data_IF_909361035949
#
_entry.id   IF_909361035949
#
_cell.length_a   1.000
_cell.length_b   1.000
_cell.length_c   1.000
_cell.angle_alpha   90.00
_cell.angle_beta   90.00
_cell.angle_gamma   90.00
#
_symmetry.space_group_name_H-M   'P 1'
#
loop_
_entity.id
_entity.type
_entity.pdbx_description
1 polymer ?
#
# COMPACT_ATOMS: atom_id res chain seq x y z
N UNK A 1 19.48 5.37 71.96
CA UNK A 1 20.34 6.71 71.71
C UNK A 1 20.56 6.81 70.02
N UNK A 2 19.45 7.85 69.46
CA UNK A 2 19.70 9.03 69.13
C UNK A 2 20.87 9.38 68.93
N UNK A 3 21.41 9.91 67.74
CA UNK A 3 20.79 10.99 66.66
C UNK A 3 21.91 11.40 65.95
N UNK A 4 22.17 11.29 64.46
CA UNK A 4 22.88 12.40 63.64
C UNK A 4 23.36 11.84 62.28
N UNK A 5 22.81 12.06 61.27
CA UNK A 5 21.81 13.35 61.06
C UNK A 5 22.84 14.05 59.36
N UNK A 6 22.47 13.64 58.21
CA UNK A 6 22.91 14.08 57.35
C UNK A 6 22.59 13.87 55.82
N UNK A 7 21.14 14.20 55.78
CA UNK A 7 20.70 14.70 54.10
C UNK A 7 21.37 15.21 53.06
N UNK A 8 22.19 15.24 52.28
CA UNK A 8 22.29 15.74 51.21
C UNK A 8 20.67 16.38 50.28
N UNK A 9 20.66 17.67 50.52
CA UNK A 9 19.39 18.36 49.66
C UNK A 9 19.63 18.27 48.32
N UNK A 10 19.02 17.30 48.10
CA UNK A 10 18.64 17.49 46.11
C UNK A 10 18.08 18.25 45.75
N UNK A 11 18.71 19.28 44.64
CA UNK A 11 18.10 20.29 44.19
C UNK A 11 16.87 20.04 43.51
N UNK A 12 15.83 20.53 43.47
CA UNK A 12 14.86 20.20 43.00
C UNK A 12 14.89 20.35 41.41
N UNK A 13 14.73 20.39 40.18
CA UNK A 13 14.56 20.11 38.74
C UNK A 13 13.09 21.47 38.88
N UNK A 14 13.71 22.36 38.11
CA UNK A 14 12.76 23.64 37.67
C UNK A 14 11.68 22.74 36.97
N UNK A 15 10.45 23.20 37.51
CA UNK A 15 9.02 22.71 37.08
C UNK A 15 8.76 23.69 35.89
N UNK A 16 8.19 23.00 34.90
CA UNK A 16 7.20 23.63 33.58
C UNK A 16 7.64 24.61 33.17
N UNK A 17 8.60 24.78 31.98
CA UNK A 17 8.10 25.74 30.86
C UNK A 17 7.15 25.59 30.23
N UNK A 18 6.39 26.20 29.98
CA UNK A 18 5.36 25.78 29.04
C UNK A 18 5.55 25.85 27.83
N UNK A 19 5.22 24.59 26.99
CA UNK A 19 5.20 24.69 25.86
C UNK A 19 4.40 24.71 25.60
N UNK A 20 4.67 26.11 24.35
CA UNK A 20 3.93 26.55 23.21
C UNK A 20 2.97 25.44 22.44
N UNK A 21 2.21 25.17 22.53
CA UNK A 21 1.43 24.66 21.98
C UNK A 21 1.48 24.89 20.32
N UNK A 22 2.35 24.15 19.27
CA UNK A 22 2.30 24.69 18.21
C UNK A 22 1.15 23.91 17.70
N UNK A 23 -0.08 24.56 17.25
CA UNK A 23 -0.93 24.17 16.31
C UNK A 23 -0.49 24.06 15.42
N UNK A 24 -0.96 22.67 14.96
CA UNK A 24 -0.15 21.97 13.50
C UNK A 24 -1.51 22.88 12.77
N UNK A 25 -0.39 23.56 12.14
CA UNK A 25 -1.29 23.76 10.79
C UNK A 25 -2.01 22.63 9.95
N UNK A 26 -2.84 23.12 8.88
CA UNK A 26 -3.68 21.81 8.18
C UNK A 26 -2.65 20.81 7.51
N UNK A 27 -3.00 19.35 8.12
CA UNK A 27 -1.99 18.67 7.57
C UNK A 27 -2.23 17.99 6.44
N UNK A 28 -0.92 18.76 5.32
CA UNK A 28 -0.98 18.98 4.12
C UNK A 28 -1.41 17.56 3.53
N UNK A 29 -2.70 17.40 2.37
CA UNK A 29 -3.01 15.83 2.21
C UNK A 29 -2.19 14.87 1.57
N UNK A 30 -1.95 13.75 2.04
CA UNK A 30 -0.73 13.17 1.94
C UNK A 30 -1.32 11.94 0.75
N UNK A 31 -0.72 12.76 -0.44
CA UNK A 31 -1.58 11.57 -1.85
C UNK A 31 -0.16 10.44 -1.67
N UNK A 32 -0.75 9.82 -2.10
CA UNK A 32 -0.22 8.68 -2.75
C UNK A 32 -0.26 8.35 -3.96
N UNK A 33 0.88 8.77 -5.39
CA UNK A 33 0.28 8.76 -6.58
C UNK A 33 1.28 7.24 -7.20
N UNK A 34 0.93 6.74 -7.87
CA UNK A 34 1.42 5.11 -8.63
C UNK A 34 1.58 5.52 -9.54
N UNK A 35 3.23 5.17 -9.79
CA UNK A 35 3.69 5.31 -11.38
C UNK A 35 3.51 4.53 -12.14
N UNK A 36 3.69 4.57 -13.58
CA UNK A 36 2.96 3.18 -14.26
C UNK A 36 4.54 2.25 -14.39
N UNK A 37 5.89 2.93 -14.05
CA UNK A 37 6.95 1.62 -13.56
C UNK A 37 6.57 0.49 -12.49
N UNK A 38 6.35 -0.59 -12.53
CA UNK A 38 6.00 -1.92 -11.95
C UNK A 38 7.24 -2.34 -10.96
N UNK A 39 6.89 -2.41 -9.89
CA UNK A 39 7.24 -3.12 -8.45
C UNK A 39 8.77 -3.88 -8.79
N UNK A 40 8.95 -4.80 -9.50
CA UNK A 40 9.96 -5.22 -10.03
C UNK A 40 11.02 -4.39 -10.59
N UNK A 41 11.28 -3.45 -11.85
CA UNK A 41 11.70 -2.41 -12.33
C UNK A 41 12.01 -1.22 -11.28
N UNK A 42 11.26 -1.05 -10.22
CA UNK A 42 11.32 0.01 -9.27
C UNK A 42 12.63 -0.92 -7.96
N UNK A 43 12.30 -1.91 -7.76
CA UNK A 43 13.06 -2.64 -6.62
C UNK A 43 14.67 -2.72 -7.37
N UNK A 44 14.81 -3.11 -8.30
CA UNK A 44 16.25 -3.32 -9.10
C UNK A 44 16.86 -1.57 -9.22
N UNK A 45 15.88 -0.80 -9.35
CA UNK A 45 16.68 0.84 -9.45
C UNK A 45 15.36 1.94 -9.38
N UNK A 46 15.94 2.37 -7.94
CA UNK A 46 15.28 3.69 -7.79
C UNK A 46 14.88 4.69 -9.11
N UNK A 47 14.29 4.86 -9.38
CA UNK A 47 14.06 5.99 -10.43
C UNK A 47 14.22 7.37 -9.77
N UNK A 48 15.16 8.09 -10.68
CA UNK A 48 15.41 9.39 -10.54
C UNK A 48 14.37 10.59 -10.26
N UNK A 49 14.28 11.43 -9.45
CA UNK A 49 12.92 12.66 -9.07
C UNK A 49 12.54 13.27 -9.89
N UNK A 50 13.41 13.25 -11.26
CA UNK A 50 12.89 13.53 -12.15
C UNK A 50 12.15 12.87 -13.27
N UNK A 51 12.25 11.34 -13.04
CA UNK A 51 11.54 10.53 -13.75
C UNK A 51 10.63 10.05 -13.49
N UNK A 52 10.39 10.32 -12.11
CA UNK A 52 8.57 10.04 -11.35
C UNK A 52 8.20 11.36 -11.09
N UNK A 53 8.56 12.50 -11.33
CA UNK A 53 7.75 13.95 -10.83
C UNK A 53 6.33 13.88 -11.43
N UNK A 54 5.71 14.19 -10.16
CA UNK A 54 4.39 14.34 -10.61
C UNK A 54 4.19 15.37 -11.43
N UNK A 55 3.57 15.35 -12.64
CA UNK A 55 2.63 16.66 -13.37
C UNK A 55 2.28 17.77 -12.95
N UNK A 56 1.26 18.02 -11.36
CA UNK A 56 0.67 18.48 -11.10
C UNK A 56 0.62 18.19 -9.53
N UNK A 57 0.38 19.12 -8.53
CA UNK A 57 0.51 18.72 -6.84
C UNK A 57 -0.91 18.76 -6.45
N UNK A 58 -0.94 17.11 -5.76
CA UNK A 58 -2.48 16.36 -5.81
C UNK A 58 -2.92 17.35 -4.44
N UNK A 59 -2.42 18.24 -4.01
CA UNK A 59 -2.84 19.12 -2.87
C UNK A 59 -3.30 19.87 -3.66
N UNK A 60 -2.93 21.05 -4.02
CA UNK A 60 -3.29 22.05 -4.78
C UNK A 60 -3.65 22.50 -6.30
N UNK A 61 -3.21 21.52 -7.38
CA UNK A 61 -3.37 21.66 -8.76
C UNK A 61 -2.18 22.00 -9.17
N UNK A 62 -1.34 23.00 -8.86
CA UNK A 62 -0.21 23.73 -8.94
C UNK A 62 0.61 22.69 -10.26
N UNK A 63 0.91 23.65 -11.48
CA UNK A 63 1.59 22.60 -12.13
C UNK A 63 3.23 22.38 -11.24
N UNK A 64 3.51 21.28 -11.49
CA UNK A 64 4.39 20.77 -11.20
C UNK A 64 6.17 21.61 -11.70
N UNK A 65 6.56 21.79 -13.32
CA UNK A 65 7.02 22.49 -13.50
C UNK A 65 6.80 23.41 -14.07
N UNK A 66 5.82 24.91 -14.57
CA UNK A 66 5.17 25.63 -14.96
C UNK A 66 6.37 26.05 -15.53
N UNK A 67 6.37 26.76 -17.11
CA UNK A 67 7.56 26.93 -18.11
C UNK A 67 7.76 28.66 -18.17
N UNK A 68 8.85 28.84 -17.92
CA UNK A 68 9.96 29.67 -17.39
C UNK A 68 9.48 30.32 -16.11
N UNK A 69 9.12 29.51 -15.39
CA UNK A 69 8.68 29.83 -13.65
C UNK A 69 9.83 28.72 -12.79
N UNK A 70 9.78 29.06 -11.58
CA UNK A 70 10.85 28.06 -10.53
C UNK A 70 9.55 27.10 -10.03
N UNK A 71 10.35 25.65 -9.90
CA UNK A 71 9.97 24.59 -9.71
C UNK A 71 9.34 24.48 -8.72
N UNK A 72 7.74 24.19 -8.45
CA UNK A 72 6.85 23.99 -7.35
C UNK A 72 6.76 22.79 -6.36
N UNK A 73 6.74 21.46 -6.87
CA UNK A 73 6.83 20.20 -6.63
C UNK A 73 8.34 19.84 -6.45
N UNK A 74 9.40 20.03 -5.38
CA UNK A 74 10.89 19.12 -5.06
C UNK A 74 10.57 17.80 -4.76
N UNK A 75 11.86 17.39 -5.12
CA UNK A 75 12.42 16.21 -4.52
C UNK A 75 12.12 15.77 -2.68
N UNK A 76 11.69 15.68 -2.32
CA UNK A 76 11.71 15.75 -0.11
C UNK A 76 12.35 13.71 0.31
N UNK A 77 13.42 13.41 -0.25
CA UNK A 77 14.43 12.89 0.01
C UNK A 77 13.06 11.15 -0.52
N UNK A 78 13.37 9.56 0.34
CA UNK A 78 12.94 8.68 -0.20
C UNK A 78 12.19 7.76 1.11
N UNK A 79 11.30 6.82 1.05
CA UNK A 79 10.90 6.40 2.19
C UNK A 79 10.90 4.66 1.84
N UNK A 80 11.36 3.99 2.65
CA UNK A 80 10.90 2.94 2.14
C UNK A 80 9.80 1.72 2.30
N UNK A 81 9.25 1.50 2.19
CA UNK A 81 7.99 0.25 2.14
C UNK A 81 8.79 -0.95 1.24
N UNK A 82 8.40 -2.18 2.36
CA UNK A 82 7.75 -3.12 2.25
C UNK A 82 6.76 -3.61 1.63
N UNK A 83 6.80 -4.66 0.79
CA UNK A 83 5.96 -4.85 -0.36
C UNK A 83 5.78 -6.71 0.07
N UNK A 84 4.82 -7.13 0.00
CA UNK A 84 4.41 -8.51 -0.02
C UNK A 84 3.47 -9.32 -0.86
N UNK A 85 4.25 -10.71 -1.26
CA UNK A 85 3.52 -11.36 -2.41
C UNK A 85 4.23 -11.80 -3.33
N UNK A 86 3.50 -12.44 -4.36
CA UNK A 86 4.37 -13.05 -5.51
C UNK A 86 4.55 -11.75 -6.43
N UNK A 87 5.97 -11.37 -7.12
CA UNK A 87 5.85 -10.63 -7.64
C UNK A 87 5.62 -10.80 -9.15
N UNK A 88 6.14 -11.74 -9.84
CA UNK A 88 4.84 -12.37 -10.78
C UNK A 88 4.46 -13.65 -10.56
N UNK A 89 3.24 -14.13 -11.67
CA UNK A 89 2.51 -15.11 -11.08
C UNK A 89 3.01 -16.05 -11.43
N UNK A 90 2.77 -17.32 -10.40
CA UNK A 90 3.65 -18.22 -10.51
C UNK A 90 4.85 -18.85 -9.57
N UNK A 91 5.31 -17.51 -8.95
CA UNK A 91 6.13 -17.26 -8.31
C UNK A 91 6.62 -17.02 -6.82
N UNK A 92 7.27 -18.28 -6.01
CA UNK A 92 6.91 -17.91 -4.33
C UNK A 92 6.96 -16.44 -4.37
N UNK A 93 5.82 -16.16 -3.09
CA UNK A 93 6.01 -15.08 -2.39
C UNK A 93 7.10 -14.69 -1.52
N UNK A 94 7.47 -13.45 -1.85
CA UNK A 94 8.66 -12.50 -1.50
C UNK A 94 7.80 -11.50 -0.57
N UNK A 95 8.94 -11.18 0.32
CA UNK A 95 8.97 -9.81 1.16
C UNK A 95 10.47 -9.02 1.11
N UNK A 96 9.50 -7.73 0.08
CA UNK A 96 10.70 -6.39 -0.76
C UNK A 96 10.49 -5.42 -0.18
N UNK A 97 11.44 -4.91 -0.11
CA UNK A 97 11.49 -3.45 0.59
C UNK A 97 11.66 -2.86 -0.75
N UNK A 98 10.68 -1.77 -0.81
CA UNK A 98 10.98 -0.83 -2.20
C UNK A 98 11.06 0.72 -1.57
N UNK A 99 12.30 1.54 -2.10
CA UNK A 99 12.23 2.99 -1.63
C UNK A 99 11.18 3.48 -2.91
N UNK A 100 10.16 4.43 -2.39
CA UNK A 100 9.03 5.47 -2.39
C UNK A 100 10.03 7.19 -2.62
N UNK A 101 9.22 7.52 -3.90
CA UNK A 101 9.84 8.95 -3.69
C UNK A 101 8.83 10.15 -3.06
N UNK A 102 9.83 10.98 -2.24
CA UNK A 102 8.47 12.23 -1.68
C UNK A 102 8.90 13.18 -2.45
N UNK A 103 8.00 13.91 -2.28
CA UNK A 103 7.82 15.16 -3.35
C UNK A 103 7.38 16.37 -2.10
N UNK A 104 7.83 17.31 -1.95
CA UNK A 104 6.95 18.77 -1.45
C UNK A 104 6.44 20.11 -1.84
N UNK A 105 5.49 20.00 -1.94
CA UNK A 105 5.31 21.66 -2.87
C UNK A 105 5.38 22.80 -2.08
N UNK A 106 6.26 23.62 -2.98
CA UNK A 106 6.59 24.61 -2.22
C UNK A 106 5.13 25.87 -2.46
N UNK A 107 4.26 25.49 -3.40
CA UNK A 107 3.02 26.72 -2.68
C UNK A 107 1.74 26.27 -1.88
N UNK A 108 1.82 24.82 -1.53
CA UNK A 108 1.01 24.72 -0.85
C UNK A 108 1.30 24.02 0.34
N UNK A 109 2.88 23.60 0.71
CA UNK A 109 3.19 22.92 1.40
C UNK A 109 3.19 21.41 1.23
N UNK A 110 2.14 20.97 1.13
CA UNK A 110 1.78 19.29 0.80
C UNK A 110 3.12 18.41 0.43
N UNK A 111 3.07 17.10 0.71
CA UNK A 111 3.60 16.24 0.54
C UNK A 111 3.16 14.80 -0.21
N UNK A 112 3.22 14.15 -1.18
CA UNK A 112 3.11 13.49 -1.89
C UNK A 112 4.19 11.96 -1.73
N UNK A 113 3.79 11.10 -1.89
CA UNK A 113 4.42 10.05 -2.24
C UNK A 113 4.35 9.42 -3.56
N UNK A 114 5.18 9.05 -4.38
CA UNK A 114 5.49 8.15 -5.55
C UNK A 114 6.04 7.03 -5.55
N UNK A 115 5.15 5.80 -5.78
CA UNK A 115 5.36 4.57 -5.67
C UNK A 115 5.27 3.97 -6.85
N UNK A 116 5.75 2.39 -6.77
CA UNK A 116 5.39 1.84 -7.92
C UNK A 116 3.87 1.25 -8.06
N UNK A 117 3.70 0.80 -9.08
CA UNK A 117 2.22 0.63 -9.60
C UNK A 117 1.25 -0.27 -8.91
N UNK A 118 1.56 -1.02 -8.61
CA UNK A 118 1.27 -2.43 -7.90
C UNK A 118 1.05 -2.34 -6.18
N UNK A 119 1.83 -1.08 -5.77
CA UNK A 119 1.93 -0.84 -4.08
C UNK A 119 0.91 -0.32 -3.82
N UNK A 120 -0.19 -0.99 -2.71
CA UNK A 120 -1.55 -0.61 -2.15
C UNK A 120 -1.30 0.33 -1.00
N UNK A 121 -1.73 1.59 -0.55
CA UNK A 121 -1.44 2.59 0.40
C UNK A 121 -2.25 1.91 1.64
N UNK A 122 -1.64 2.04 2.68
CA UNK A 122 -1.64 1.22 3.74
C UNK A 122 -1.62 -0.04 3.67
N UNK A 123 -1.36 -0.73 2.89
CA UNK A 123 -1.18 -2.09 3.12
C UNK A 123 0.50 -2.59 2.66
N UNK A 124 0.80 -3.78 2.75
CA UNK A 124 1.71 -5.13 3.28
C UNK A 124 2.11 -5.27 1.66
N UNK A 125 0.77 -5.89 0.94
CA UNK A 125 0.70 -6.62 -0.25
C UNK A 125 0.35 -6.00 -1.12
N UNK A 126 0.51 -6.59 -2.10
CA UNK A 126 0.72 -5.41 -3.62
C UNK A 126 -0.70 -5.79 -4.11
N UNK A 127 -0.91 -4.64 -4.85
CA UNK A 127 -2.52 -5.75 -5.39
C UNK A 127 -2.50 -6.61 -6.64
N UNK A 128 -1.69 -7.36 -7.21
CA UNK A 128 -1.33 -8.50 -7.63
C UNK A 128 -1.80 -9.58 -6.58
N UNK A 129 -1.13 -9.24 -5.73
CA UNK A 129 -0.98 -10.30 -4.16
C UNK A 129 -2.23 -10.62 -3.86
N UNK A 130 -3.15 -9.12 -3.24
CA UNK A 130 -4.31 -9.09 -2.81
C UNK A 130 -5.32 -10.01 -3.81
N UNK A 131 -5.64 -9.40 -5.14
CA UNK A 131 -6.30 -10.23 -6.29
C UNK A 131 -5.78 -11.64 -6.82
N UNK A 132 -4.91 -12.30 -6.55
CA UNK A 132 -4.61 -13.43 -6.60
C UNK A 132 -5.35 -14.59 -5.31
N UNK A 133 -5.36 -13.68 -4.06
CA UNK A 133 -5.86 -14.23 -2.88
C UNK A 133 -7.59 -14.57 -3.36
N UNK A 134 -7.90 -13.22 -3.46
CA UNK A 134 -9.76 -13.43 -3.78
C UNK A 134 -9.51 -13.92 -4.80
N UNK A 135 -9.01 -14.59 -6.18
CA UNK A 135 -9.39 -15.57 -7.06
C UNK A 135 -9.11 -17.11 -6.69
N UNK A 136 -8.01 -17.24 -5.66
CA UNK A 136 -7.82 -18.43 -4.73
C UNK A 136 -8.87 -18.71 -3.93
N UNK A 137 -9.13 -17.91 -3.33
CA UNK A 137 -10.26 -18.14 -2.42
C UNK A 137 -11.12 -18.48 -3.00
N UNK A 138 -11.91 -17.46 -3.88
CA UNK A 138 -13.63 -17.00 -4.34
C UNK A 138 -13.54 -18.44 -5.76
N UNK A 139 -12.75 -18.19 -6.44
CA UNK A 139 -13.04 -18.78 -7.81
C UNK A 139 -12.44 -20.36 -8.27
N UNK A 140 -11.50 -20.48 -7.21
CA UNK A 140 -10.49 -21.42 -7.06
C UNK A 140 -10.89 -22.41 -6.09
N UNK A 141 -11.88 -21.79 -5.41
CA UNK A 141 -12.19 -22.72 -3.86
C UNK A 141 -11.46 -23.25 -2.84
N UNK A 142 -9.85 -22.79 -3.12
CA UNK A 142 -8.74 -23.33 -2.35
C UNK A 142 -9.09 -23.15 -0.54
N UNK A 143 -9.07 -23.68 0.59
CA UNK A 143 -8.35 -23.62 1.49
C UNK A 143 -7.85 -22.81 1.96
N UNK A 144 -8.31 -21.45 3.35
CA UNK A 144 -7.59 -20.23 3.47
C UNK A 144 -5.84 -20.67 3.79
N UNK A 145 -5.75 -21.27 4.16
CA UNK A 145 -4.12 -22.35 4.83
C UNK A 145 -3.03 -22.60 2.81
N UNK A 146 -3.88 -22.84 2.46
CA UNK A 146 -3.37 -23.14 0.75
C UNK A 146 -3.38 -21.58 0.16
N UNK A 147 -4.08 -20.95 0.35
CA UNK A 147 -3.90 -19.54 -0.30
C UNK A 147 -3.09 -18.46 0.58
N UNK A 148 -2.83 -18.39 1.51
CA UNK A 148 -1.95 -17.85 2.24
C UNK A 148 -0.41 -18.43 1.38
N UNK A 149 -0.28 -19.93 1.74
CA UNK A 149 1.40 -20.27 1.34
C UNK A 149 1.31 -20.30 -0.06
N UNK A 150 0.52 -20.05 -1.09
CA UNK A 150 0.97 -18.75 -2.12
C UNK A 150 0.99 -17.60 -2.51
N UNK A 151 0.23 -17.02 -1.49
CA UNK A 151 0.53 -15.28 -1.14
C UNK A 151 1.14 -14.89 -0.45
N UNK A 152 1.46 -15.71 0.81
CA UNK A 152 2.14 -15.17 1.83
C UNK A 152 3.72 -15.37 2.12
N UNK A 153 4.89 -14.79 2.22
CA UNK A 153 5.77 -15.42 2.44
C UNK A 153 6.13 -15.83 3.86
N UNK A 154 4.91 -15.44 4.86
CA UNK A 154 4.73 -16.01 6.10
C UNK A 154 3.70 -16.89 6.30
N UNK A 155 4.11 -18.18 6.35
CA UNK A 155 3.72 -19.18 6.16
C UNK A 155 3.00 -19.62 7.49
N UNK A 156 3.48 -19.50 8.55
CA UNK A 156 2.99 -19.92 10.08
C UNK A 156 3.18 -18.14 10.80
N UNK A 157 2.01 -17.63 11.80
CA UNK A 157 2.49 -16.40 12.40
C UNK A 157 1.98 -17.03 13.99
N UNK A 158 2.54 -17.88 14.48
CA UNK A 158 1.89 -18.77 15.96
C UNK A 158 0.59 -19.52 15.40
N UNK A 159 0.39 -20.53 16.44
CA UNK A 159 -0.27 -21.55 16.62
C UNK A 159 -1.99 -20.88 16.20
N UNK A 160 -2.86 -19.92 16.60
CA UNK A 160 -3.39 -19.12 16.73
C UNK A 160 -3.89 -18.89 15.25
N UNK A 161 -3.00 -18.59 14.09
CA UNK A 161 -3.08 -17.90 12.87
C UNK A 161 -3.00 -19.03 11.94
N UNK A 162 -2.75 -20.65 12.14
CA UNK A 162 -2.82 -21.36 11.35
C UNK A 162 -4.24 -21.73 10.82
N UNK A 163 -5.38 -21.85 11.37
CA UNK A 163 -6.63 -21.83 10.84
C UNK A 163 -7.23 -20.38 10.17
N UNK A 164 -6.96 -19.07 10.81
CA UNK A 164 -7.44 -17.87 9.94
C UNK A 164 -6.47 -16.93 9.37
N UNK A 165 -6.55 -16.73 8.41
CA UNK A 165 -5.67 -15.59 7.88
C UNK A 165 -6.48 -14.35 7.65
N UNK A 166 -6.03 -13.19 8.99
CA UNK A 166 -7.34 -11.89 8.81
C UNK A 166 -7.10 -11.14 7.90
N UNK A 167 -6.07 -11.10 7.49
CA UNK A 167 -5.78 -9.78 5.61
C UNK A 167 -6.83 -10.44 4.78
N UNK A 168 -7.14 -12.25 4.69
CA UNK A 168 -7.84 -11.94 3.79
C UNK A 168 -9.16 -11.66 3.68
N UNK A 169 -9.79 -11.94 4.87
CA UNK A 169 -11.10 -11.74 4.94
C UNK A 169 -11.00 -9.77 5.34
N UNK A 170 -10.01 -9.06 5.78
CA UNK A 170 -10.05 -7.77 6.01
C UNK A 170 -9.96 -7.46 4.57
N UNK A 171 -9.59 -8.05 2.89
CA UNK A 171 -9.39 -7.54 2.48
C UNK A 171 -11.24 -7.80 1.38
N UNK A 172 -11.90 -8.70 1.81
CA UNK A 172 -13.13 -9.23 1.45
C UNK A 172 -13.77 -8.26 2.05
N UNK A 173 -13.71 -7.67 3.42
CA UNK A 173 -14.64 -6.80 4.19
C UNK A 173 -14.38 -4.86 3.23
N UNK A 174 -12.90 -4.64 2.43
CA UNK A 174 -12.43 -3.82 2.01
C UNK A 174 -13.53 -4.31 1.10
N UNK A 175 -13.49 -4.69 0.14
CA UNK A 175 -14.06 -5.23 -1.28
C UNK A 175 -15.17 -4.73 -1.11
N UNK A 176 -15.89 -5.08 -0.50
CA UNK A 176 -17.20 -4.74 -0.51
C UNK A 176 -17.85 -3.23 0.27
N UNK A 177 -16.55 -2.54 0.84
CA UNK A 177 -16.67 -1.53 1.21
C UNK A 177 -16.05 -0.75 0.00
N UNK A 178 -15.80 -1.47 -1.15
CA UNK A 178 -15.46 0.18 -1.94
C UNK A 178 -13.67 0.70 -1.68
N UNK A 179 -13.37 -0.34 -0.80
CA UNK A 179 -11.76 0.29 -0.55
C UNK A 179 -10.39 -0.69 -0.56
N UNK A 180 -10.39 -1.11 -1.37
CA UNK A 180 -9.44 -1.89 -1.82
C UNK A 180 -8.94 -1.62 -3.60
N UNK A 181 -10.08 -1.51 -4.34
CA UNK A 181 -9.86 -1.55 -5.83
C UNK A 181 -11.25 -0.68 -5.92
N UNK A 182 -11.10 0.81 -6.58
CA UNK A 182 -12.34 1.43 -6.23
C UNK A 182 -12.89 1.38 -7.97
N UNK A 183 -12.67 0.72 -8.86
CA UNK A 183 -13.20 0.36 -10.07
C UNK A 183 -13.89 -0.93 -9.91
N UNK A 184 -13.78 -1.49 -8.31
CA UNK A 184 -14.92 -2.59 -8.61
C UNK A 184 -16.23 -2.21 -8.28
N UNK A 185 -17.34 -3.09 -8.78
CA UNK A 185 -18.68 -3.06 -8.87
C UNK A 185 -19.08 -3.28 -7.18
N UNK A 186 -20.08 -2.27 -6.54
CA UNK A 186 -20.48 -2.82 -5.14
C UNK A 186 -21.36 -4.16 -4.97
N UNK A 187 -21.11 -4.87 -3.95
CA UNK A 187 -21.71 -5.91 -3.73
C UNK A 187 -22.71 -6.17 -2.61
N UNK A 188 -23.45 -6.49 -3.08
CA UNK A 188 -24.38 -7.34 -1.69
C UNK A 188 -24.39 -7.53 -0.77
N UNK A 189 -25.05 -6.91 0.47
CA UNK A 189 -24.30 -7.19 1.84
C UNK A 189 -24.56 -8.83 2.30
N UNK A 190 -25.96 -9.79 1.96
CA UNK A 190 -26.05 -10.75 2.70
C UNK A 190 -25.00 -11.68 1.44
N UNK A 191 -23.95 -11.19 1.17
CA UNK A 191 -22.69 -12.11 0.07
C UNK A 191 -22.21 -12.92 1.01
N UNK A 192 -21.63 -13.97 0.90
CA UNK A 192 -20.64 -14.54 2.07
C UNK A 192 -19.40 -14.04 1.25
N UNK A 193 -18.39 -14.57 2.24
CA UNK A 193 -17.56 -14.00 1.76
C UNK A 193 -16.41 -14.24 0.52
N UNK A 194 -16.64 -15.83 0.41
CA UNK A 194 -16.31 -16.75 -1.17
C UNK A 194 -17.44 -15.39 -2.38
N UNK A 195 -18.44 -15.30 -1.92
CA UNK A 195 -19.04 -14.78 -3.37
C UNK A 195 -18.58 -13.69 -3.63
N UNK A 196 -18.24 -12.59 -2.46
CA UNK A 196 -17.68 -11.40 -2.59
C UNK A 196 -16.11 -11.38 -3.51
N UNK A 197 -15.11 -12.48 -2.74
CA UNK A 197 -14.09 -12.69 -3.27
C UNK A 197 -13.88 -13.04 -4.87
N UNK A 198 -14.64 -13.95 -4.97
CA UNK A 198 -15.19 -14.56 -6.87
C UNK A 198 -15.91 -13.21 -7.40
N UNK A 199 -16.62 -12.44 -7.38
CA UNK A 199 -16.96 -11.37 -7.75
C UNK A 199 -15.89 -10.11 -7.98
N UNK A 200 -14.98 -10.17 -7.39
CA UNK A 200 -14.13 -9.38 -6.89
C UNK A 200 -12.81 -9.41 -8.17
N UNK A 201 -12.93 -11.19 -8.03
CA UNK A 201 -11.89 -11.81 -9.22
C UNK A 201 -11.72 -11.69 -10.20
N UNK A 202 -13.09 -11.92 -10.60
CA UNK A 202 -13.92 -11.97 -12.35
C UNK A 202 -13.63 -10.44 -12.18
N UNK A 203 -14.21 -9.57 -12.10
CA UNK A 203 -14.12 -8.29 -12.17
C UNK A 203 -12.73 -7.35 -12.68
N UNK A 204 -11.76 -8.09 -11.97
CA UNK A 204 -10.45 -7.61 -11.70
C UNK A 204 -10.24 -8.19 -13.23
N UNK A 205 -9.77 -9.80 -13.63
CA UNK A 205 -10.00 -10.37 -14.58
C UNK A 205 -10.30 -9.53 -16.12
N UNK A 206 -11.05 -9.37 -16.01
CA UNK A 206 -11.94 -8.31 -16.59
C UNK A 206 -11.67 -7.40 -17.08
N UNK A 207 -10.56 -6.45 -16.22
CA UNK A 207 -9.55 -5.50 -16.53
C UNK A 207 -8.06 -5.82 -17.11
N UNK A 208 -7.86 -6.90 -17.27
CA UNK A 208 -6.18 -7.53 -17.49
C UNK A 208 -6.14 -6.97 -19.25
N UNK A 209 -5.03 -6.41 -19.28
CA UNK A 209 -4.95 -6.17 -20.68
C UNK A 209 -5.32 -7.76 -21.55
N UNK A 210 -5.39 -7.15 -22.93
CA UNK A 210 -5.68 -8.31 -23.93
C UNK A 210 -4.31 -9.09 -23.90
N UNK A 211 -4.26 -10.67 -23.26
CA UNK A 211 -3.85 -10.75 -23.64
C UNK A 211 -2.92 -11.59 -25.13
N UNK A 212 -1.82 -11.30 -25.86
CA UNK A 212 -1.38 -11.66 -27.04
C UNK A 212 -1.02 -12.87 -26.71
N UNK A 213 -1.52 -13.98 -27.12
CA UNK A 213 -1.22 -15.42 -27.31
C UNK A 213 -1.87 -16.03 -27.80
N UNK A 214 -1.65 -17.26 -28.52
CA UNK A 214 -2.66 -18.38 -29.27
C UNK A 214 -3.54 -18.98 -27.92
N UNK A 215 -3.56 -19.00 -26.13
CA UNK A 215 -4.62 -19.63 -25.15
C UNK A 215 -4.25 -18.11 -23.93
N UNK A 216 -5.65 -17.62 -24.04
CA UNK A 216 -6.13 -17.00 -22.70
C UNK A 216 -5.70 -17.60 -21.14
N UNK A 217 -4.42 -17.36 -20.64
CA UNK A 217 -4.04 -17.69 -19.24
C UNK A 217 -5.21 -17.62 -18.27
N UNK A 218 -4.70 -18.27 -17.53
CA UNK A 218 -5.97 -19.07 -16.27
C UNK A 218 -6.35 -17.79 -15.76
N UNK A 219 -7.34 -17.90 -15.21
CA UNK A 219 -8.67 -16.63 -14.56
C UNK A 219 -7.55 -16.07 -13.22
N UNK A 220 -7.16 -16.67 -12.62
CA UNK A 220 -6.43 -16.52 -11.55
C UNK A 220 -5.22 -15.57 -11.90
N UNK A 221 -4.75 -15.55 -12.85
CA UNK A 221 -3.70 -14.95 -13.51
C UNK A 221 -4.26 -13.67 -13.99
N UNK A 222 -5.13 -13.57 -14.94
CA UNK A 222 -5.85 -12.50 -15.43
C UNK A 222 -6.34 -11.77 -14.11
N UNK A 223 -6.79 -12.18 -13.22
CA UNK A 223 -7.35 -11.50 -11.88
C UNK A 223 -5.93 -10.37 -11.43
N UNK A 224 -4.60 -11.51 -11.45
CA UNK A 224 -3.83 -10.49 -10.44
C UNK A 224 -3.27 -8.88 -11.55
N UNK A 225 -3.20 -9.62 -13.11
CA UNK A 225 -3.06 -8.83 -14.19
C UNK A 225 -3.96 -7.46 -14.37
N UNK A 226 -5.29 -7.72 -14.09
CA UNK A 226 -5.96 -6.73 -14.15
C UNK A 226 -6.11 -5.70 -12.94
N UNK A 227 -5.84 -5.88 -11.28
CA UNK A 227 -5.81 -5.46 -10.17
C UNK A 227 -4.35 -4.03 -10.43
N UNK A 228 -3.59 -4.22 -11.11
CA UNK A 228 -2.66 -2.96 -11.64
C UNK A 228 -3.42 -2.20 -12.31
N UNK A 229 -5.04 -2.23 -12.53
CA UNK A 229 -5.60 -1.28 -13.33
C UNK A 229 -6.55 -0.68 -13.04
N UNK A 230 -7.05 -1.71 -11.87
CA UNK A 230 -8.94 -1.37 -11.02
C UNK A 230 -8.48 -0.59 -10.24
N UNK A 231 -8.07 0.93 -10.29
CA UNK A 231 -7.60 2.22 -9.82
C UNK A 231 -9.75 2.67 -9.31
#
# INVERSE_FOLDING_TARGET
MRVGGGREAATPLPTNAPWKSVTRGPQGTRGVIRSEVGVKSWAARLPSVEGVRPARCPGCGAASRPVGAALVLHGHGVRERQVLGPVEWGEVPLALTVGVRRFLCTSCRATCTVGPREVLTRRLYSAPAVALALALFGLLLRPVAQVRAQVSPWRVVGPSSAGSWCALFAWVRAVRGGGVFAALPPCPEDWSARRVAARAAGALAARAPEAVGPSPPPLHVLTALGAVHAR
#
